data_IF_678662451391
#
_entry.id   IF_678662451391
#
_cell.length_a   1.000
_cell.length_b   1.000
_cell.length_c   1.000
_cell.angle_alpha   90.00
_cell.angle_beta   90.00
_cell.angle_gamma   90.00
#
_symmetry.space_group_name_H-M   'P 1'
#
loop_
_entity.id
_entity.type
_entity.pdbx_description
1 polymer ?
#
# COMPACT_ATOMS: atom_id res chain seq x y z
N UNK A 1 5.25 -18.35 -0.39
CA UNK A 1 5.09 -16.70 -0.94
C UNK A 1 6.00 -16.41 -1.99
N UNK A 2 5.89 -15.68 -2.90
CA UNK A 2 7.06 -15.24 -3.83
C UNK A 2 6.13 -13.65 -4.16
N UNK A 3 6.81 -12.58 -3.29
CA UNK A 3 5.99 -11.32 -3.34
C UNK A 3 7.05 -11.05 -4.52
N UNK A 4 5.94 -10.20 -5.69
CA UNK A 4 6.47 -9.50 -6.61
C UNK A 4 6.97 -8.16 -6.45
N UNK A 5 8.09 -7.71 -7.02
CA UNK A 5 8.47 -6.46 -6.62
C UNK A 5 8.76 -5.84 -8.45
N UNK A 6 7.99 -4.68 -8.54
CA UNK A 6 8.34 -3.89 -9.56
C UNK A 6 8.52 -2.78 -9.10
N UNK A 7 9.32 -2.30 -9.95
CA UNK A 7 10.06 -0.80 -9.92
C UNK A 7 9.51 -0.12 -10.82
N UNK A 8 8.85 1.61 -10.05
CA UNK A 8 8.08 2.09 -10.71
C UNK A 8 9.25 3.93 -11.11
N UNK A 9 9.00 4.79 -11.84
CA UNK A 9 9.50 6.06 -11.75
C UNK A 9 8.32 7.35 -12.13
N UNK A 10 8.59 7.66 -11.12
CA UNK A 10 7.42 9.38 -10.99
C UNK A 10 6.49 9.10 -10.20
N UNK A 11 6.11 8.27 -9.43
CA UNK A 11 4.83 8.56 -8.67
C UNK A 11 4.49 9.70 -7.35
N UNK A 12 3.29 10.19 -7.43
CA UNK A 12 3.03 11.07 -6.33
C UNK A 12 2.73 10.41 -4.83
N UNK A 13 4.13 10.60 -4.00
CA UNK A 13 4.48 10.00 -2.62
C UNK A 13 3.27 10.78 -1.74
N UNK A 14 2.57 10.24 -0.58
CA UNK A 14 1.86 10.79 0.23
C UNK A 14 2.33 12.11 1.02
N UNK A 15 3.84 12.38 0.77
CA UNK A 15 4.33 13.50 1.39
C UNK A 15 4.40 14.65 0.07
N UNK A 16 3.56 14.68 -1.43
CA UNK A 16 2.91 15.31 -2.15
C UNK A 16 4.35 14.93 -3.48
N UNK A 17 5.70 14.78 -3.36
CA UNK A 17 6.54 14.31 -4.17
C UNK A 17 6.46 13.50 -5.27
N UNK A 18 6.85 13.80 -6.55
CA UNK A 18 7.03 12.43 -7.46
C UNK A 18 8.19 11.82 -7.44
N UNK A 19 8.34 10.63 -6.80
CA UNK A 19 9.85 10.34 -6.79
C UNK A 19 9.41 8.57 -7.48
N UNK A 20 10.63 8.27 -7.16
CA UNK A 20 10.23 6.50 -7.41
C UNK A 20 10.38 5.98 -6.57
N UNK A 21 10.69 4.39 -7.03
CA UNK A 21 9.91 3.59 -5.92
C UNK A 21 9.89 1.70 -6.69
N UNK A 22 9.75 1.05 -5.72
CA UNK A 22 8.73 -0.24 -5.71
C UNK A 22 7.50 -0.63 -5.15
N UNK A 23 6.65 -1.36 -6.01
CA UNK A 23 5.66 -1.96 -5.76
C UNK A 23 6.01 -3.22 -5.37
N UNK A 24 5.63 -3.74 -4.21
CA UNK A 24 5.41 -4.54 -3.72
C UNK A 24 4.09 -5.84 -3.64
N UNK A 25 3.67 -6.90 -4.11
CA UNK A 25 2.82 -7.28 -4.29
C UNK A 25 2.69 -8.91 -4.13
N UNK A 26 1.91 -9.45 -2.95
CA UNK A 26 1.82 -10.42 -2.28
C UNK A 26 0.66 -11.13 -2.09
N UNK A 27 0.78 -12.04 -2.85
CA UNK A 27 -1.01 -12.97 -3.27
C UNK A 27 -0.65 -14.15 -2.43
N UNK A 28 -1.37 -14.59 -1.39
CA UNK A 28 -1.11 -16.21 -0.85
C UNK A 28 -2.29 -17.00 -1.72
N UNK A 29 -2.91 -16.38 -2.39
CA UNK A 29 -4.07 -17.19 -3.26
C UNK A 29 -4.95 -17.87 -2.46
N UNK A 30 -5.43 -17.82 -1.37
CA UNK A 30 -6.44 -18.15 -0.44
C UNK A 30 -7.50 -16.65 -0.56
N UNK A 31 -7.21 -15.14 -0.53
CA UNK A 31 -7.82 -14.68 -0.40
C UNK A 31 -7.20 -13.17 0.64
N UNK A 32 -5.91 -13.36 0.97
CA UNK A 32 -5.76 -12.52 1.43
C UNK A 32 -4.47 -12.10 0.30
N UNK A 33 -4.06 -10.44 0.02
CA UNK A 33 -3.79 -9.35 -0.96
C UNK A 33 -3.23 -8.65 0.02
N UNK A 34 -1.78 -8.33 -0.12
CA UNK A 34 -0.89 -7.52 0.59
C UNK A 34 -0.09 -6.76 -0.85
N UNK A 35 -0.64 -5.75 -0.71
CA UNK A 35 -0.25 -4.75 -1.55
C UNK A 35 0.86 -3.37 -0.81
N UNK A 36 2.41 -3.56 -0.66
CA UNK A 36 2.86 -2.30 -0.28
C UNK A 36 3.76 -1.38 -1.60
N UNK A 37 4.08 -0.60 -1.36
CA UNK A 37 4.41 0.60 -1.92
C UNK A 37 5.66 1.66 -1.63
N UNK A 38 6.97 1.10 -1.65
CA UNK A 38 7.80 1.93 -1.43
C UNK A 38 8.48 3.25 -1.87
N UNK A 39 8.54 4.10 -1.78
CA UNK A 39 8.73 5.68 -2.50
C UNK A 39 10.55 5.88 -2.08
N UNK A 40 11.14 6.02 -2.94
CA UNK A 40 12.66 6.56 -2.98
C UNK A 40 12.59 7.92 -1.33
N UNK A 41 11.73 8.53 -1.57
CA UNK A 41 11.67 9.48 -0.34
C UNK A 41 11.60 9.19 1.29
N UNK A 42 11.05 7.72 1.43
CA UNK A 42 10.60 7.09 2.53
C UNK A 42 9.68 6.96 3.07
N UNK A 43 8.39 7.30 1.78
CA UNK A 43 7.25 7.09 2.09
C UNK A 43 6.85 5.81 1.48
N UNK A 44 5.58 5.36 2.61
CA UNK A 44 5.13 3.56 2.14
C UNK A 44 3.42 3.71 2.45
N UNK A 45 3.34 3.08 1.48
CA UNK A 45 1.73 2.83 1.16
C UNK A 45 1.53 1.53 1.37
N UNK A 46 0.47 0.71 2.31
CA UNK A 46 0.41 -0.17 2.38
C UNK A 46 -1.17 -0.64 1.95
N UNK A 47 -1.78 -1.79 1.10
CA UNK A 47 -3.15 -2.22 0.86
C UNK A 47 -3.05 -3.52 1.16
N UNK A 48 -3.98 -4.05 2.19
CA UNK A 48 -4.73 -4.92 2.63
C UNK A 48 -5.82 -5.66 2.14
N UNK A 49 -5.81 -6.36 1.37
CA UNK A 49 -7.15 -6.94 1.19
C UNK A 49 -7.45 -8.31 1.50
N UNK A 50 -8.66 -8.66 2.68
CA UNK A 50 -8.20 -9.94 3.67
C UNK A 50 -9.54 -10.38 2.61
N UNK A 51 -9.67 -12.20 3.16
CA UNK A 51 -10.70 -12.81 2.85
C UNK A 51 -11.83 -12.72 2.69
N UNK A 52 -12.36 -11.62 3.96
CA UNK A 52 -13.61 -11.28 4.46
C UNK A 52 -14.16 -9.74 3.29
N UNK A 53 -13.11 -9.88 2.23
CA UNK A 53 -13.40 -8.82 1.55
C UNK A 53 -13.02 -7.48 1.81
N UNK A 54 -12.57 -7.38 3.23
CA UNK A 54 -12.41 -5.82 3.72
C UNK A 54 -10.96 -5.74 3.23
N UNK A 55 -10.92 -4.21 3.21
CA UNK A 55 -9.91 -3.74 2.28
C UNK A 55 -9.23 -2.35 3.55
N UNK A 56 -7.83 -2.63 4.23
CA UNK A 56 -7.29 -1.73 4.74
C UNK A 56 -6.42 -0.94 4.00
N UNK A 57 -6.21 0.18 4.10
CA UNK A 57 -5.32 1.30 3.63
C UNK A 57 -4.84 2.20 4.23
N UNK A 58 -3.11 2.16 4.58
CA UNK A 58 -2.57 2.82 4.72
C UNK A 58 -1.43 3.39 4.64
N UNK A 59 -1.24 4.95 4.54
CA UNK A 59 -0.23 5.59 3.80
C UNK A 59 0.65 6.44 4.68
N UNK A 60 1.60 6.21 5.08
CA UNK A 60 2.74 6.68 5.94
C UNK A 60 3.28 7.40 5.48
N UNK A 61 3.83 8.90 5.16
CA UNK A 61 5.11 9.37 5.13
C UNK A 61 6.75 8.82 5.61
N UNK A 62 7.21 9.72 4.87
CA UNK A 62 8.85 9.65 5.30
C UNK A 62 9.10 10.50 6.64
N UNK A 63 8.14 11.23 7.30
CA UNK A 63 8.41 12.13 8.76
C UNK A 63 7.57 11.01 9.35
N UNK A 64 7.22 10.05 9.50
CA UNK A 64 6.64 8.71 10.22
C UNK A 64 4.73 8.88 10.31
N UNK A 65 4.46 10.23 9.86
CA UNK A 65 3.33 10.72 10.35
C UNK A 65 2.23 9.72 8.85
N UNK A 66 1.21 9.06 9.75
CA UNK A 66 0.05 7.98 9.26
C UNK A 66 -0.88 9.01 8.19
N UNK A 67 -1.13 9.45 6.98
CA UNK A 67 -1.47 10.16 6.31
C UNK A 67 -3.05 10.36 6.18
N UNK A 68 -3.61 8.66 5.85
CA UNK A 68 -4.42 8.12 5.57
C UNK A 68 -4.73 6.42 6.52
N UNK A 69 -5.76 6.60 7.22
CA UNK A 69 -5.88 5.33 7.74
C UNK A 69 -8.09 5.22 7.42
N UNK A 70 -7.78 4.68 5.92
CA UNK A 70 -9.48 4.00 5.98
C UNK A 70 -9.27 3.22 6.39
N UNK A 71 -9.99 2.84 7.32
CA UNK A 71 -10.56 0.95 7.27
C UNK A 71 -11.68 1.60 6.64
N UNK A 72 -11.71 1.29 5.52
CA UNK A 72 -12.90 0.97 4.84
C UNK A 72 -13.21 -0.44 4.66
N UNK A 73 -14.19 -0.67 6.14
CA UNK A 73 -15.00 -1.98 6.37
C UNK A 73 -16.29 -0.95 5.68
N UNK A 74 -16.67 -1.37 4.70
CA UNK A 74 -17.95 -0.54 3.72
C UNK A 74 -18.20 -2.17 3.62
N UNK A 75 -18.89 -2.60 5.18
CA UNK A 75 -19.55 -3.74 5.43
C UNK A 75 -21.27 -2.83 4.82
N UNK A 76 -21.12 -2.62 3.75
CA UNK A 76 -22.53 -1.64 3.34
C UNK A 76 -23.74 -2.95 2.67
N UNK A 77 -24.44 -3.24 3.51
CA UNK A 77 -26.02 -3.72 3.26
C UNK A 77 -26.12 -4.78 3.05
#
# INVERSE_FOLDING_TARGET
>A
MIGTRTRFTGEKAPCGKTVDGEHYLDDDGDGLVIREEYFSCGCRRSRHEYHDGSIEMTAVRHDGKVVRDEVGANHGL
#
